data_IF_626818840556
#
_entry.id   IF_626818840556
#
_cell.length_a   1.000
_cell.length_b   1.000
_cell.length_c   1.000
_cell.angle_alpha   90.00
_cell.angle_beta   90.00
_cell.angle_gamma   90.00
#
_symmetry.space_group_name_H-M   'P 1'
#
loop_
_entity.id
_entity.type
_entity.pdbx_description
1 polymer ?
#
# COMPACT_ATOMS: atom_id res chain seq x y z
N UNK A 1 -6.41 43.36 55.48
CA UNK A 1 -5.06 43.59 55.55
C UNK A 1 -4.61 41.61 55.31
N UNK A 2 -4.09 41.53 54.43
CA UNK A 2 -2.68 41.39 53.60
C UNK A 2 -2.40 40.10 54.92
N UNK A 3 -2.03 39.37 54.38
CA UNK A 3 -0.41 38.77 54.72
C UNK A 3 -0.56 37.45 53.54
N UNK A 4 0.38 37.48 52.36
CA UNK A 4 0.82 36.57 51.38
C UNK A 4 1.61 35.81 51.92
N UNK A 5 2.44 34.79 51.79
CA UNK A 5 3.45 33.66 51.07
C UNK A 5 3.33 32.14 51.52
N UNK A 6 3.31 31.59 50.15
CA UNK A 6 4.21 30.13 50.20
C UNK A 6 3.61 29.10 50.97
N UNK A 7 3.75 27.78 50.33
CA UNK A 7 4.30 26.69 49.73
C UNK A 7 3.90 25.76 48.55
N UNK A 8 4.90 25.99 47.89
CA UNK A 8 5.31 24.75 46.77
C UNK A 8 5.27 23.63 47.01
N UNK A 9 4.58 22.66 47.02
CA UNK A 9 6.03 21.14 46.53
C UNK A 9 4.81 20.21 46.42
N UNK A 10 4.54 18.88 45.64
CA UNK A 10 4.13 17.89 45.64
C UNK A 10 2.69 17.65 45.26
N UNK A 11 2.09 16.98 44.30
CA UNK A 11 3.20 15.68 43.47
C UNK A 11 2.07 14.55 43.44
N UNK A 12 2.41 14.05 42.13
CA UNK A 12 1.54 12.68 41.52
C UNK A 12 0.00 12.47 40.86
N UNK A 13 0.36 12.42 39.75
CA UNK A 13 -0.52 11.41 38.83
C UNK A 13 -1.73 11.68 38.26
N UNK A 14 -2.11 11.60 36.70
CA UNK A 14 -2.26 11.19 36.43
C UNK A 14 -1.80 10.72 34.65
N UNK A 15 -1.90 9.62 34.37
CA UNK A 15 -1.23 9.20 33.94
C UNK A 15 -2.63 8.46 32.71
N UNK A 16 -2.66 9.47 31.61
CA UNK A 16 -3.54 10.12 30.27
C UNK A 16 -2.34 9.57 29.54
N UNK A 17 -2.48 7.89 28.84
CA UNK A 17 -1.52 6.91 28.10
C UNK A 17 -2.37 7.76 26.67
N UNK A 18 -1.96 8.47 26.09
CA UNK A 18 -1.96 8.89 24.81
C UNK A 18 -1.28 8.29 24.17
N UNK A 19 -2.01 6.87 23.79
CA UNK A 19 -1.38 6.01 22.31
C UNK A 19 -1.72 6.78 21.15
N UNK A 20 -1.03 8.04 20.80
CA UNK A 20 -1.28 8.70 19.65
C UNK A 20 -1.07 7.96 18.32
N UNK A 21 -2.10 7.34 18.17
CA UNK A 21 -1.95 6.70 16.40
C UNK A 21 -1.12 7.70 15.80
N UNK A 22 0.26 6.43 15.27
CA UNK A 22 1.10 6.92 14.35
C UNK A 22 0.01 6.54 12.80
N UNK A 23 -0.61 7.74 12.19
CA UNK A 23 -0.78 8.24 11.44
C UNK A 23 -0.06 8.37 10.25
N UNK A 24 0.92 7.10 10.07
CA UNK A 24 2.09 7.57 8.51
C UNK A 24 0.78 8.20 7.84
N UNK A 25 0.98 9.44 7.81
CA UNK A 25 0.82 10.57 6.86
C UNK A 25 1.90 10.45 6.17
N UNK A 26 2.07 9.42 5.01
CA UNK A 26 2.49 9.59 3.87
C UNK A 26 2.45 10.26 2.63
N UNK A 27 3.21 11.46 2.33
CA UNK A 27 2.57 11.88 1.38
C UNK A 27 1.23 11.35 0.69
N UNK A 28 0.52 12.28 0.11
CA UNK A 28 -1.00 11.65 -0.50
C UNK A 28 -0.32 11.14 -2.02
N UNK A 29 -1.04 10.31 -2.36
CA UNK A 29 0.09 9.49 -3.49
C UNK A 29 -1.18 9.76 -4.42
N UNK A 30 -0.69 10.85 -5.36
CA UNK A 30 -1.67 10.74 -6.71
C UNK A 30 -1.66 8.91 -7.29
N UNK A 31 -2.95 8.74 -8.50
CA UNK A 31 -3.04 7.69 -8.73
C UNK A 31 -1.72 7.80 -9.84
N UNK A 32 -0.76 8.31 -9.68
CA UNK A 32 0.60 7.99 -10.56
C UNK A 32 1.45 8.20 -9.46
N UNK A 33 2.62 6.90 -9.40
CA UNK A 33 3.81 6.00 -8.12
C UNK A 33 3.79 5.21 -8.82
N UNK A 34 5.05 4.46 -7.60
CA UNK A 34 5.30 3.42 -7.83
C UNK A 34 5.18 3.26 -6.05
N UNK A 35 4.55 1.86 -6.14
CA UNK A 35 4.97 1.08 -4.62
C UNK A 35 5.19 -0.28 -4.28
N UNK A 36 6.13 -0.40 -3.91
CA UNK A 36 7.01 -1.63 -3.58
C UNK A 36 6.83 -2.44 -2.19
N UNK A 37 6.65 -3.38 -1.97
CA UNK A 37 7.57 -4.38 -0.90
C UNK A 37 8.89 -4.94 -1.66
N UNK A 38 9.17 -6.00 -0.70
CA UNK A 38 10.56 -6.70 -1.24
C UNK A 38 10.37 -7.91 -2.10
N UNK A 39 9.24 -7.39 -2.87
CA UNK A 39 9.06 -8.98 -3.70
C UNK A 39 7.66 -8.23 -5.00
N UNK A 40 6.92 -7.35 -4.79
CA UNK A 40 5.79 -6.99 -5.46
C UNK A 40 5.48 -5.61 -5.91
N UNK A 41 5.22 -5.13 -6.49
CA UNK A 41 5.67 -3.55 -7.29
C UNK A 41 4.27 -3.36 -7.95
N UNK A 42 3.72 -1.91 -7.07
CA UNK A 42 2.56 -1.59 -8.16
C UNK A 42 2.92 -0.56 -8.94
N UNK A 43 2.82 -0.06 -10.11
CA UNK A 43 3.19 1.41 -10.86
C UNK A 43 1.95 1.66 -11.83
N UNK A 44 1.52 2.93 -11.66
CA UNK A 44 0.54 3.40 -12.21
C UNK A 44 0.93 4.75 -12.27
N UNK A 45 0.34 5.45 -13.44
CA UNK A 45 0.66 6.32 -14.27
C UNK A 45 -0.38 7.44 -14.84
N UNK A 46 -1.39 7.16 -14.35
CA UNK A 46 -2.68 8.21 -14.30
C UNK A 46 -3.21 9.39 -13.41
N UNK A 47 -3.80 10.28 -13.30
CA UNK A 47 -3.81 11.27 -12.03
C UNK A 47 -5.02 11.64 -11.81
N UNK A 48 -5.74 12.32 -10.63
CA UNK A 48 -6.64 12.11 -9.60
C UNK A 48 -7.22 10.30 -9.49
N UNK A 49 -8.18 10.29 -9.62
CA UNK A 49 -9.18 9.71 -8.73
C UNK A 49 -9.53 8.30 -10.21
N UNK A 50 -8.97 8.61 -11.56
CA UNK A 50 -8.90 7.38 -12.69
C UNK A 50 -7.63 6.65 -12.34
N UNK A 51 -8.06 5.16 -12.63
CA UNK A 51 -7.04 4.31 -12.60
C UNK A 51 -7.44 3.55 -13.95
N UNK A 52 -6.56 3.70 -15.15
CA UNK A 52 -6.64 3.44 -17.03
C UNK A 52 -5.40 2.09 -17.28
N UNK A 53 -4.70 2.01 -16.05
CA UNK A 53 -3.88 1.01 -16.48
C UNK A 53 -2.93 1.41 -15.02
N UNK A 54 -3.13 -0.20 -14.70
CA UNK A 54 -1.97 -0.72 -13.23
C UNK A 54 -1.25 -1.94 -13.65
N UNK A 55 0.50 -1.27 -13.33
CA UNK A 55 1.36 -2.04 -13.80
C UNK A 55 1.48 -3.18 -12.74
N UNK A 56 1.88 -4.28 -12.47
CA UNK A 56 2.51 -5.27 -11.49
C UNK A 56 3.82 -5.55 -11.89
N UNK A 57 4.81 -5.74 -10.89
CA UNK A 57 5.88 -6.43 -11.04
C UNK A 57 6.01 -7.80 -9.63
N UNK A 58 6.21 -8.75 -10.18
CA UNK A 58 6.91 -9.79 -9.77
C UNK A 58 8.55 -9.97 -9.28
N UNK A 59 8.93 -10.15 -8.28
CA UNK A 59 10.38 -10.52 -8.34
C UNK A 59 10.57 -12.04 -8.08
N UNK A 60 10.89 -12.65 -9.13
CA UNK A 60 11.73 -14.46 -9.43
C UNK A 60 13.07 -14.35 -8.73
N UNK A 61 13.21 -15.57 -7.82
CA UNK A 61 14.60 -15.39 -6.96
C UNK A 61 15.31 -16.59 -8.06
N UNK A 62 15.99 -17.42 -6.96
CA UNK A 62 17.07 -18.45 -7.89
C UNK A 62 16.34 -19.59 -8.51
N UNK A 63 14.99 -19.72 -8.40
CA UNK A 63 14.75 -21.09 -9.50
C UNK A 63 13.46 -20.54 -10.62
N UNK A 64 13.44 -21.02 -11.98
CA UNK A 64 11.71 -20.72 -12.73
C UNK A 64 10.73 -21.10 -11.53
N UNK A 65 9.91 -19.80 -11.74
CA UNK A 65 8.62 -20.35 -10.88
C UNK A 65 7.22 -19.54 -11.94
N UNK A 66 6.20 -20.50 -12.24
CA UNK A 66 4.83 -20.13 -12.37
C UNK A 66 4.31 -18.45 -11.91
N UNK A 67 4.32 -17.61 -12.26
CA UNK A 67 3.47 -16.32 -11.58
C UNK A 67 2.33 -15.59 -12.37
N UNK A 68 1.68 -15.75 -11.56
CA UNK A 68 0.83 -14.25 -11.94
C UNK A 68 0.55 -13.58 -10.46
N UNK A 69 -0.54 -12.71 -10.73
CA UNK A 69 -0.58 -11.48 -9.63
C UNK A 69 -2.21 -11.65 -9.76
N UNK A 70 -2.89 -10.65 -8.31
CA UNK A 70 -3.93 -10.09 -8.49
C UNK A 70 -4.36 -9.28 -8.32
N UNK A 71 -4.99 -8.14 -8.61
CA UNK A 71 -4.88 -6.74 -8.42
C UNK A 71 -6.18 -6.37 -7.87
N UNK A 72 -6.46 -5.62 -6.81
CA UNK A 72 -7.85 -5.41 -6.62
C UNK A 72 -8.23 -4.06 -5.70
N UNK A 73 -9.43 -3.40 -5.52
CA UNK A 73 -9.00 -2.26 -4.91
C UNK A 73 -9.99 -3.08 -3.60
N UNK A 74 -10.33 -2.09 -2.61
CA UNK A 74 -10.98 -2.03 -1.70
C UNK A 74 -12.87 -1.79 -1.79
N UNK A 75 -13.12 -1.44 -2.72
CA UNK A 75 -14.47 -1.32 -3.43
C UNK A 75 -15.45 -1.94 -4.73
N UNK A 76 -14.18 -3.54 -4.74
CA UNK A 76 -15.11 -4.51 -5.13
C UNK A 76 -14.32 -4.22 -6.56
N UNK A 77 -13.43 -3.71 -7.15
CA UNK A 77 -12.79 -3.85 -8.56
C UNK A 77 -11.89 -4.53 -8.25
N UNK A 78 -11.51 -6.49 -8.83
CA UNK A 78 -10.51 -6.71 -8.83
C UNK A 78 -10.35 -7.68 -10.47
N UNK A 79 -9.32 -7.86 -10.87
CA UNK A 79 -8.83 -8.82 -11.61
C UNK A 79 -7.52 -9.55 -11.72
N UNK A 80 -7.21 -10.26 -12.50
CA UNK A 80 -6.07 -11.13 -12.66
C UNK A 80 -5.36 -11.54 -13.66
N UNK A 81 -3.93 -11.22 -13.56
CA UNK A 81 -3.01 -10.98 -14.74
C UNK A 81 -2.80 -12.26 -15.41
N UNK A 82 -2.24 -12.84 -16.33
CA UNK A 82 -1.92 -13.43 -17.39
C UNK A 82 -0.70 -14.56 -16.59
N UNK A 83 -1.24 -15.60 -16.56
CA UNK A 83 -0.03 -16.81 -15.82
C UNK A 83 1.10 -16.73 -16.45
N UNK A 84 2.23 -17.04 -16.23
CA UNK A 84 3.66 -16.79 -16.79
C UNK A 84 4.97 -17.40 -16.46
N UNK A 85 5.49 -18.89 -17.33
CA UNK A 85 6.22 -19.05 -16.63
C UNK A 85 8.17 -18.33 -16.57
N UNK A 86 8.35 -17.86 -15.44
CA UNK A 86 9.47 -17.13 -15.51
C UNK A 86 10.74 -17.73 -15.42
N UNK A 87 11.68 -17.42 -15.80
CA UNK A 87 13.39 -17.73 -15.84
C UNK A 87 13.37 -17.31 -14.26
N UNK A 88 14.79 -18.18 -13.81
CA UNK A 88 15.54 -17.34 -12.52
C UNK A 88 15.58 -16.27 -12.81
N UNK A 89 16.24 -15.42 -11.50
CA UNK A 89 16.58 -14.21 -11.25
C UNK A 89 15.61 -13.54 -12.25
N UNK A 90 14.60 -13.31 -13.37
CA UNK A 90 13.88 -12.16 -13.47
C UNK A 90 12.82 -11.32 -13.50
N UNK A 91 11.93 -10.70 -13.84
CA UNK A 91 10.82 -10.12 -13.02
C UNK A 91 9.90 -10.24 -13.84
N UNK A 92 9.02 -10.84 -13.37
CA UNK A 92 7.03 -11.07 -14.07
C UNK A 92 6.90 -9.22 -14.12
N UNK A 93 6.54 -9.02 -15.51
CA UNK A 93 5.63 -7.87 -15.19
C UNK A 93 4.12 -8.17 -16.25
N UNK A 94 3.03 -7.93 -15.67
CA UNK A 94 2.16 -7.74 -16.46
C UNK A 94 0.74 -6.20 -15.76
N UNK A 95 0.01 -5.79 -16.75
CA UNK A 95 -1.31 -4.99 -16.39
C UNK A 95 -2.42 -5.34 -16.38
N UNK A 96 -3.15 -4.66 -15.44
CA UNK A 96 -4.20 -4.72 -14.97
C UNK A 96 -5.05 -3.32 -15.59
N UNK A 97 -6.38 -3.74 -16.05
CA UNK A 97 -6.60 -2.44 -16.61
C UNK A 97 -8.41 -1.95 -16.22
N UNK A 98 -8.26 -1.05 -15.03
CA UNK A 98 -9.40 -0.89 -14.27
C UNK A 98 -10.29 -0.13 -14.92
N UNK A 99 -9.87 0.99 -16.03
CA UNK A 99 -10.61 2.23 -17.02
C UNK A 99 -11.85 2.60 -16.42
N UNK A 100 -11.44 3.24 -15.03
CA UNK A 100 -12.64 3.77 -14.36
C UNK A 100 -12.23 4.54 -12.79
N UNK A 101 -12.83 5.37 -12.40
CA UNK A 101 -12.95 5.95 -11.56
C UNK A 101 -13.12 5.37 -10.29
N UNK A 102 -12.28 5.67 -9.48
CA UNK A 102 -12.51 5.61 -8.04
C UNK A 102 -12.36 6.25 -6.90
N UNK A 103 -14.14 5.95 -5.97
CA UNK A 103 -13.99 7.07 -4.51
C UNK A 103 -12.44 7.84 -3.87
N UNK A 104 -12.28 9.00 -3.26
CA UNK A 104 -11.10 9.23 -2.79
C UNK A 104 -11.33 7.89 -1.55
N UNK A 105 -9.92 7.62 -1.29
CA UNK A 105 -10.02 6.91 0.15
C UNK A 105 -9.41 5.27 -0.27
N UNK A 106 -9.96 5.06 -1.93
CA UNK A 106 -10.13 3.64 -2.21
C UNK A 106 -8.87 2.48 -2.31
N UNK A 107 -8.64 2.08 -1.47
CA UNK A 107 -7.37 1.22 -1.84
C UNK A 107 -7.02 0.75 -2.58
N UNK A 108 -5.68 0.51 -3.58
CA UNK A 108 -5.75 -0.08 -4.57
C UNK A 108 -4.64 -1.26 -4.05
N UNK A 109 -4.01 -2.35 -4.18
CA UNK A 109 -3.51 -3.47 -4.03
C UNK A 109 -3.27 -4.31 -5.11
N UNK A 110 -2.13 -5.20 -5.12
CA UNK A 110 -1.65 -6.68 -5.34
C UNK A 110 -0.99 -7.05 -4.55
N UNK A 111 -1.68 -8.27 -5.42
CA UNK A 111 -1.00 -9.50 -4.80
C UNK A 111 -0.48 -10.76 -5.62
N UNK A 112 1.51 -10.76 -5.51
CA UNK A 112 1.91 -11.80 -6.29
C UNK A 112 1.87 -13.34 -5.95
N UNK A 113 1.99 -14.03 -6.80
CA UNK A 113 1.91 -15.05 -6.71
C UNK A 113 3.19 -15.76 -7.65
N UNK A 114 4.10 -16.99 -6.74
CA UNK A 114 5.11 -17.87 -6.99
C UNK A 114 5.11 -19.15 -6.70
N UNK A 115 5.06 -19.93 -7.77
CA UNK A 115 4.73 -21.25 -7.42
C UNK A 115 3.63 -21.79 -6.83
N UNK A 116 2.82 -20.73 -6.90
CA UNK A 116 1.12 -21.08 -5.86
C UNK A 116 1.30 -19.97 -4.67
N UNK A 117 2.36 -19.82 -3.84
CA UNK A 117 2.30 -19.04 -2.77
C UNK A 117 2.50 -17.15 -3.16
N UNK A 118 1.57 -17.03 -1.94
CA UNK A 118 1.48 -15.81 -1.96
C UNK A 118 3.18 -15.02 -1.61
N UNK A 119 3.77 -14.34 -2.44
CA UNK A 119 4.76 -13.10 -1.97
C UNK A 119 5.14 -11.79 -1.81
N UNK A 120 4.17 -10.88 -1.89
CA UNK A 120 3.89 -9.94 -0.89
C UNK A 120 2.38 -9.01 -1.58
N UNK A 121 2.20 -8.16 -0.68
CA UNK A 121 0.57 -7.52 -1.05
C UNK A 121 0.98 -5.96 -0.79
N UNK A 122 1.65 -5.36 -1.75
CA UNK A 122 1.61 -3.62 -1.42
C UNK A 122 0.20 -3.11 -1.83
N UNK A 123 -0.20 -2.44 -1.21
CA UNK A 123 -1.30 -1.38 -0.79
C UNK A 123 -0.82 -0.04 -1.07
N UNK A 124 -1.59 1.26 -1.84
CA UNK A 124 -1.80 2.36 -1.81
C UNK A 124 -3.39 3.00 -1.54
N UNK A 125 -3.30 3.82 -1.12
CA UNK A 125 -4.78 4.83 -1.15
C UNK A 125 -4.48 5.62 -1.90
N UNK A 126 -5.67 5.49 -2.95
CA UNK A 126 -6.45 6.80 -4.53
C UNK A 126 -6.50 7.93 -3.10
N UNK A 127 -6.20 8.87 -3.36
CA UNK A 127 -6.32 10.13 -3.61
C UNK A 127 -6.92 11.42 -4.53
N UNK A 128 -7.92 11.77 -4.82
CA UNK A 128 -7.88 12.78 -5.52
C UNK A 128 -7.04 14.12 -6.06
#
# INVERSE_FOLDING_TARGET
>A
MHEITRKLASGAAVAAAALSCLVVTGPPVAASGKWCNNAVCIETYDNGDYLGRVEVSVINTNQPHRIHARVWTTNGWSAHTKVEDVSKFRTYRDQAYPQRHFPPGTRLCAEGFRGGESVGLPCVTITA
#
